data_IF_375432143452
#
_entry.id   IF_375432143452
#
_cell.length_a   1.000
_cell.length_b   1.000
_cell.length_c   1.000
_cell.angle_alpha   90.00
_cell.angle_beta   90.00
_cell.angle_gamma   90.00
#
_symmetry.space_group_name_H-M   'P 1'
#
loop_
_entity.id
_entity.type
_entity.pdbx_description
1 polymer ?
#
# COMPACT_ATOMS: atom_id res chain seq x y z
N UNK A 1 -19.50 0.90 19.91
CA UNK A 1 -19.07 2.09 20.68
C UNK A 1 -17.20 0.99 20.69
N UNK A 2 -17.30 0.13 21.09
CA UNK A 2 -15.79 -0.45 20.92
C UNK A 2 -15.58 -1.59 19.44
N UNK A 3 -16.58 -2.20 18.94
CA UNK A 3 -16.59 -1.99 17.41
C UNK A 3 -16.09 -1.39 16.47
N UNK A 4 -16.33 0.16 16.59
CA UNK A 4 -15.97 1.16 16.10
C UNK A 4 -14.55 1.71 16.04
N UNK A 5 -14.60 1.66 17.44
CA UNK A 5 -13.18 2.15 17.91
C UNK A 5 -11.80 1.19 17.31
N UNK A 6 -12.59 0.00 17.78
CA UNK A 6 -11.32 -1.47 16.56
C UNK A 6 -11.35 -1.44 15.27
N UNK A 7 -12.32 -1.05 14.69
CA UNK A 7 -12.10 -0.98 13.69
C UNK A 7 -11.42 0.50 13.19
N UNK A 8 -11.31 1.90 13.77
CA UNK A 8 -10.05 2.76 13.50
C UNK A 8 -8.89 2.48 13.67
N UNK A 9 -8.98 1.49 14.86
CA UNK A 9 -7.27 0.87 15.17
C UNK A 9 -6.72 0.17 13.84
N UNK A 10 -7.90 -0.56 13.02
CA UNK A 10 -7.28 -1.65 12.02
C UNK A 10 -6.93 -0.71 10.88
N UNK A 11 -7.91 0.21 10.61
CA UNK A 11 -7.78 1.25 9.37
C UNK A 11 -6.98 1.78 9.35
N UNK A 12 -6.04 2.49 10.97
CA UNK A 12 -5.48 2.97 10.89
C UNK A 12 -3.94 2.29 11.01
N UNK A 13 -3.45 0.53 10.97
CA UNK A 13 -3.00 -0.10 11.11
C UNK A 13 -2.97 -0.42 9.37
N UNK A 14 -3.44 -0.85 8.23
CA UNK A 14 -3.65 -0.85 7.40
C UNK A 14 -3.47 0.59 6.32
N UNK A 15 -3.56 1.52 7.23
CA UNK A 15 -3.02 2.50 6.60
C UNK A 15 -1.71 2.40 6.82
N UNK A 16 -0.80 2.24 8.09
CA UNK A 16 0.25 2.14 8.32
C UNK A 16 1.24 1.24 7.02
N UNK A 17 1.04 0.02 6.88
CA UNK A 17 1.06 -0.80 5.99
C UNK A 17 0.92 -0.50 4.16
N UNK A 18 0.35 0.23 4.37
CA UNK A 18 -0.43 0.92 2.51
C UNK A 18 1.18 1.60 2.33
N UNK A 19 0.99 2.48 3.23
CA UNK A 19 2.45 3.55 3.20
C UNK A 19 3.96 2.93 2.71
N UNK A 20 4.06 1.75 4.04
CA UNK A 20 5.21 0.99 3.60
C UNK A 20 5.20 0.10 2.53
N UNK A 21 3.63 -0.17 1.80
CA UNK A 21 4.05 -1.18 0.44
C UNK A 21 4.26 0.20 -0.58
N UNK A 22 3.43 1.49 -0.70
CA UNK A 22 4.07 2.57 -1.49
C UNK A 22 5.50 2.49 -1.74
N UNK A 23 5.83 3.04 -0.59
CA UNK A 23 7.19 3.24 0.00
C UNK A 23 8.08 1.90 -0.88
N UNK A 24 7.70 0.76 -0.77
CA UNK A 24 8.98 -0.44 -1.11
C UNK A 24 8.45 -0.21 -2.82
N UNK A 25 7.29 0.29 -3.28
CA UNK A 25 7.10 -0.24 -4.78
C UNK A 25 7.43 1.47 -5.46
N UNK A 26 7.95 2.35 -4.70
CA UNK A 26 7.97 3.28 -5.60
C UNK A 26 10.12 3.49 -5.41
N UNK A 27 10.51 2.31 -4.78
CA UNK A 27 12.01 2.30 -4.48
C UNK A 27 12.53 0.83 -5.69
N UNK A 28 11.08 0.39 -6.04
CA UNK A 28 11.28 -0.70 -7.34
C UNK A 28 11.53 0.30 -8.66
N UNK A 29 12.16 -0.48 -9.36
CA UNK A 29 12.52 0.00 -10.84
C UNK A 29 11.78 -0.67 -11.87
N UNK A 30 11.04 0.24 -12.65
CA UNK A 30 10.26 -0.46 -14.05
C UNK A 30 10.68 -2.06 -14.39
N UNK A 31 11.66 -1.50 -14.80
CA UNK A 31 13.00 -2.87 -15.08
C UNK A 31 12.12 -4.30 -14.56
N UNK A 32 11.76 -4.23 -13.41
CA UNK A 32 11.34 -5.43 -12.22
C UNK A 32 10.23 -5.82 -12.62
N UNK A 33 9.58 -5.53 -13.44
CA UNK A 33 8.18 -5.45 -13.80
C UNK A 33 8.31 -6.66 -15.16
N UNK A 34 7.79 -8.22 -15.06
CA UNK A 34 7.65 -9.41 -15.87
C UNK A 34 6.74 -8.86 -17.22
N UNK A 35 7.07 -8.69 -17.87
CA UNK A 35 5.97 -8.34 -19.63
C UNK A 35 6.21 -6.99 -19.77
N UNK A 36 6.38 -6.12 -19.20
CA UNK A 36 6.37 -4.46 -18.75
C UNK A 36 7.54 -4.57 -20.33
N UNK A 37 7.27 -4.43 -21.44
CA UNK A 37 7.45 -4.00 -22.51
C UNK A 37 7.95 -2.16 -21.98
N UNK A 38 8.70 -1.80 -22.18
CA UNK A 38 8.91 -0.14 -21.68
C UNK A 38 7.81 0.73 -23.07
N UNK A 39 6.62 1.00 -22.33
CA UNK A 39 5.66 1.56 -23.82
C UNK A 39 6.71 2.92 -23.75
N UNK A 40 7.56 2.95 -24.60
CA UNK A 40 8.38 3.78 -25.00
C UNK A 40 8.18 5.41 -24.81
N UNK A 41 7.23 5.45 -24.50
CA UNK A 41 6.53 7.45 -24.01
C UNK A 41 5.77 6.65 -23.01
N UNK A 42 5.97 6.32 -22.12
CA UNK A 42 5.79 6.04 -20.34
C UNK A 42 7.04 6.72 -19.50
N UNK A 43 6.92 8.09 -19.39
CA UNK A 43 8.00 8.76 -18.01
C UNK A 43 8.06 7.98 -16.54
N UNK A 44 7.16 7.47 -16.41
CA UNK A 44 7.17 7.13 -14.83
C UNK A 44 8.51 6.53 -14.13
N UNK A 45 8.24 7.75 -12.76
CA UNK A 45 9.52 6.99 -12.51
C UNK A 45 10.29 5.70 -11.20
N UNK A 46 9.23 4.89 -11.22
CA UNK A 46 8.77 3.73 -10.26
C UNK A 46 7.60 3.28 -10.73
N UNK A 47 7.55 1.80 -10.15
CA UNK A 47 6.66 0.94 -10.14
C UNK A 47 4.92 1.42 -9.61
N UNK A 48 5.39 2.23 -8.52
CA UNK A 48 3.92 3.22 -7.91
C UNK A 48 3.29 3.59 -8.61
N UNK A 49 3.97 4.59 -9.39
CA UNK A 49 3.55 5.90 -10.30
C UNK A 49 2.95 4.88 -11.55
N UNK A 50 3.43 4.09 -12.24
CA UNK A 50 3.18 3.53 -13.51
C UNK A 50 2.21 2.18 -12.85
N UNK A 51 1.79 2.03 -11.76
CA UNK A 51 0.22 1.52 -11.44
C UNK A 51 -1.10 2.25 -10.78
N UNK A 52 -0.60 3.39 -10.35
CA UNK A 52 -1.47 4.24 -10.28
C UNK A 52 -2.38 4.62 -11.34
N UNK A 53 -1.33 5.22 -12.03
CA UNK A 53 -1.61 5.89 -13.51
C UNK A 53 -2.46 4.69 -14.35
N UNK A 54 -2.17 3.28 -14.52
CA UNK A 54 -2.41 2.58 -15.42
C UNK A 54 -3.91 1.84 -14.87
N UNK A 55 -4.31 2.14 -13.07
CA UNK A 55 -5.80 1.76 -12.55
C UNK A 55 -6.53 2.97 -12.99
N UNK A 56 -6.13 4.30 -13.13
CA UNK A 56 -6.93 5.39 -13.78
C UNK A 56 -7.13 5.55 -14.77
N UNK A 57 -6.53 4.40 -16.13
CA UNK A 57 -6.74 4.47 -17.63
C UNK A 57 -7.71 3.50 -17.95
N UNK A 58 -8.88 2.40 -16.84
CA UNK A 58 -9.47 1.32 -17.18
C UNK A 58 -9.91 1.04 -18.64
N UNK A 59 -8.88 0.86 -19.88
CA UNK A 59 -9.00 0.71 -20.83
C UNK A 59 -8.15 -0.46 -21.42
N UNK A 60 -7.64 -0.83 -20.65
CA UNK A 60 -5.91 -2.06 -21.05
C UNK A 60 -5.86 -3.08 -20.13
N UNK A 61 -6.66 -3.77 -19.55
CA UNK A 61 -6.73 -4.91 -18.22
C UNK A 61 -5.21 -5.56 -18.81
N UNK A 62 -4.65 -5.78 -19.84
CA UNK A 62 -3.64 -6.77 -19.93
C UNK A 62 -2.43 -6.24 -19.46
N UNK A 63 -2.09 -4.68 -19.11
CA UNK A 63 -0.73 -3.84 -18.45
C UNK A 63 -1.11 -4.39 -17.31
N UNK A 64 -2.50 -4.16 -16.58
CA UNK A 64 -2.32 -4.50 -14.77
C UNK A 64 -2.01 -5.55 -14.35
N UNK A 65 -2.21 -6.34 -15.57
CA UNK A 65 -1.86 -7.69 -14.68
C UNK A 65 -0.15 -8.12 -14.46
N UNK A 66 0.16 -6.79 -15.10
CA UNK A 66 1.78 -7.48 -14.95
C UNK A 66 2.18 -7.01 -13.47
N UNK A 67 1.56 -5.88 -12.76
CA UNK A 67 1.97 -5.22 -11.69
C UNK A 67 1.19 -5.78 -10.35
N UNK A 68 0.60 -6.94 -10.71
CA UNK A 68 -0.29 -7.84 -9.74
C UNK A 68 0.95 -8.56 -9.06
N UNK A 69 1.77 -9.42 -9.76
CA UNK A 69 2.85 -10.53 -8.60
C UNK A 69 3.79 -9.77 -8.18
N UNK A 70 4.08 -8.16 -8.64
CA UNK A 70 4.64 -7.39 -7.77
C UNK A 70 4.40 -6.70 -6.30
N UNK A 71 2.84 -6.62 -7.26
CA UNK A 71 2.28 -6.10 -6.13
C UNK A 71 2.05 -6.46 -4.49
N UNK A 72 1.63 -7.97 -4.78
CA UNK A 72 1.03 -8.82 -4.32
C UNK A 72 1.97 -9.54 -2.94
N UNK A 73 3.37 -9.95 -3.96
CA UNK A 73 5.08 -9.74 -3.15
C UNK A 73 4.93 -8.90 -2.05
N UNK A 74 4.97 -7.60 -2.88
CA UNK A 74 5.16 -6.25 -1.82
C UNK A 74 4.37 -6.63 -0.06
N UNK A 75 3.13 -6.88 -0.63
CA UNK A 75 1.96 -6.83 0.61
C UNK A 75 2.59 -7.93 1.34
N UNK A 76 2.85 -9.19 0.68
CA UNK A 76 3.12 -10.43 1.61
C UNK A 76 4.58 -9.97 2.31
N UNK A 77 5.47 -9.32 1.54
CA UNK A 77 7.03 -9.22 2.39
C UNK A 77 6.37 -7.90 3.81
N UNK A 78 5.65 -7.08 3.57
CA UNK A 78 5.00 -6.38 4.44
C UNK A 78 4.60 -6.86 5.59
N UNK A 79 3.44 -7.69 5.10
CA UNK A 79 2.24 -8.13 6.27
C UNK A 79 4.11 -9.70 7.13
N UNK A 80 4.36 -10.14 6.56
CA UNK A 80 5.62 -11.13 6.87
C UNK A 80 6.04 -10.38 8.38
N UNK A 81 6.37 -9.08 7.88
CA UNK A 81 7.16 -8.57 9.27
C UNK A 81 6.36 -7.91 10.46
N UNK A 82 5.43 -8.40 10.13
CA UNK A 82 4.36 -7.79 11.69
C UNK A 82 4.60 -9.49 12.85
N UNK A 83 4.41 -8.97 14.01
CA UNK A 83 4.29 -10.02 14.83
C UNK A 83 3.37 -10.71 14.65
N UNK A 84 2.89 -11.62 15.22
CA UNK A 84 2.34 -12.78 14.87
C UNK A 84 0.94 -11.91 16.11
N UNK A 85 0.96 -11.55 16.77
CA UNK A 85 0.11 -10.48 17.19
C UNK A 85 -1.02 -9.24 16.69
N UNK A 86 0.13 -8.80 15.54
CA UNK A 86 -0.83 -8.04 14.72
C UNK A 86 -1.66 -9.22 13.31
N UNK A 87 -0.94 -9.96 13.05
CA UNK A 87 -1.06 -10.75 11.98
C UNK A 87 -2.79 -11.14 12.40
N UNK A 88 -2.42 -12.11 13.74
CA UNK A 88 -3.92 -12.34 14.38
C UNK A 88 -5.07 -11.55 14.25
N UNK A 89 -4.65 -10.07 14.45
CA UNK A 89 -5.09 -9.15 15.00
C UNK A 89 -6.32 -8.78 13.39
N UNK A 90 -4.95 -8.39 12.62
CA UNK A 90 -5.55 -8.00 11.19
C UNK A 90 -6.46 -9.04 10.27
N UNK A 91 -6.23 -10.63 10.79
CA UNK A 91 -6.84 -12.05 10.42
C UNK A 91 -8.31 -11.54 10.89
N UNK A 92 -8.41 -11.54 11.73
CA UNK A 92 -9.66 -11.21 12.44
C UNK A 92 -10.77 -10.57 11.35
N UNK A 93 -10.56 -9.84 11.37
CA UNK A 93 -11.15 -8.61 10.56
C UNK A 93 -11.19 -8.53 8.92
N UNK A 94 -10.41 -9.60 8.80
CA UNK A 94 -10.20 -10.28 7.30
C UNK A 94 -11.54 -10.52 6.71
N UNK A 95 -11.39 -10.71 4.89
CA UNK A 95 -12.34 -11.60 4.51
C UNK A 95 -11.95 -12.79 4.28
N UNK A 96 -10.99 -13.35 5.09
CA UNK A 96 -10.36 -14.71 5.11
C UNK A 96 -11.34 -14.99 6.61
N UNK A 97 -11.02 -14.34 7.70
CA UNK A 97 -11.50 -14.54 8.73
C UNK A 97 -13.02 -14.85 8.62
N UNK A 98 -13.94 -13.86 7.94
CA UNK A 98 -15.24 -13.73 7.70
C UNK A 98 -15.91 -15.06 6.82
N UNK A 99 -15.01 -15.80 6.02
CA UNK A 99 -15.39 -17.03 5.35
C UNK A 99 -14.64 -18.21 5.41
N UNK A 100 -14.14 -17.99 6.93
CA UNK A 100 -13.53 -19.07 7.91
C UNK A 100 -14.28 -20.08 8.38
N UNK A 101 -14.32 -21.58 8.24
CA UNK A 101 -15.08 -22.44 8.55
C UNK A 101 -14.29 -22.70 10.08
N UNK A 102 -15.80 -22.76 11.28
CA UNK A 102 -15.26 -22.70 12.31
C UNK A 102 -14.92 -24.20 12.86
N UNK A 103 -15.56 -24.92 12.28
CA UNK A 103 -14.99 -26.58 11.99
C UNK A 103 -13.76 -27.36 11.27
N UNK A 104 -12.99 -26.08 10.91
CA UNK A 104 -11.63 -26.25 10.64
C UNK A 104 -10.99 -25.77 11.88
N UNK A 105 -9.36 -26.37 11.59
CA UNK A 105 -8.40 -25.91 12.31
C UNK A 105 -8.07 -24.41 12.26
N UNK A 106 -7.34 -23.89 13.10
CA UNK A 106 -7.38 -22.26 13.43
C UNK A 106 -6.14 -22.19 12.17
N UNK A 107 -6.08 -20.91 11.39
CA UNK A 107 -5.37 -20.86 10.11
C UNK A 107 -3.86 -20.88 10.44
N UNK A 108 -3.12 -21.25 9.91
CA UNK A 108 -1.56 -21.95 9.91
C UNK A 108 -1.13 -19.86 9.67
N UNK A 109 -0.04 -19.79 9.96
CA UNK A 109 0.43 -18.28 10.14
C UNK A 109 0.95 -17.97 8.29
N UNK A 110 1.25 -18.78 7.52
CA UNK A 110 1.41 -18.91 6.14
C UNK A 110 -0.35 -18.47 5.36
N UNK A 111 -1.14 -19.28 5.63
CA UNK A 111 -2.38 -18.85 5.11
C UNK A 111 -2.74 -17.45 5.83
N UNK A 112 -2.24 -17.10 7.30
CA UNK A 112 -2.81 -15.65 7.49
C UNK A 112 -1.82 -14.51 6.75
N UNK A 113 -0.82 -14.77 6.68
CA UNK A 113 -0.04 -13.99 5.99
C UNK A 113 -0.71 -13.98 4.25
N UNK A 114 -1.09 -14.97 3.86
CA UNK A 114 -1.67 -15.02 2.32
C UNK A 114 -3.24 -14.09 2.64
N UNK A 115 -3.78 -14.14 3.34
CA UNK A 115 -5.25 -13.35 3.60
C UNK A 115 -5.34 -11.88 3.79
N UNK A 116 -4.16 -11.78 5.18
CA UNK A 116 -3.84 -10.29 5.23
C UNK A 116 -2.95 -9.58 3.82
N UNK A 117 -2.74 -10.31 3.12
CA UNK A 117 -1.59 -9.66 2.35
C UNK A 117 -2.90 -9.42 1.02
N UNK A 118 -3.75 -9.63 0.71
CA UNK A 118 -4.89 -10.22 -0.33
C UNK A 118 -5.91 -8.90 -0.09
N UNK A 119 -6.17 -8.57 1.39
CA UNK A 119 -6.99 -7.28 1.87
C UNK A 119 -5.70 -5.99 2.01
N UNK A 120 -4.45 -6.58 2.26
CA UNK A 120 -3.78 -5.04 1.70
C UNK A 120 -3.66 -4.38 0.68
N UNK A 121 -3.85 -5.66 -0.43
CA UNK A 121 -3.49 -4.80 -1.54
C UNK A 121 -5.18 -4.45 -2.41
N UNK A 122 -5.92 -4.72 -1.50
CA UNK A 122 -7.36 -3.90 -1.84
C UNK A 122 -7.12 -2.63 -1.82
N UNK A 123 -6.35 -2.37 -0.03
CA UNK A 123 -6.24 -1.09 0.51
C UNK A 123 -5.20 0.00 -0.61
N UNK A 124 -4.25 -0.78 -1.23
CA UNK A 124 -3.16 -0.53 -1.99
C UNK A 124 -4.31 0.03 -3.43
N UNK A 125 -4.76 -0.62 -3.74
CA UNK A 125 -5.54 -0.32 -5.20
C UNK A 125 -6.27 0.67 -4.70
N UNK A 126 -7.09 0.64 -3.52
CA UNK A 126 -7.61 2.02 -3.33
C UNK A 126 -7.38 3.09 -3.15
N UNK A 127 -5.88 3.14 -2.32
CA UNK A 127 -5.21 4.28 -2.26
C UNK A 127 -4.18 4.67 -3.78
N UNK A 128 -4.28 4.07 -5.07
CA UNK A 128 -4.31 4.10 -5.98
C UNK A 128 -5.06 4.59 -6.77
N UNK A 129 -6.77 4.58 -6.47
CA UNK A 129 -7.80 5.10 -7.51
C UNK A 129 -8.27 6.58 -6.67
N UNK A 130 -7.95 6.64 -5.10
CA UNK A 130 -8.66 7.30 -4.69
C UNK A 130 -7.64 8.20 -3.39
N UNK A 131 -6.41 8.42 -3.84
CA UNK A 131 -5.03 8.68 -2.62
C UNK A 131 -5.83 9.76 -1.65
N UNK A 132 -5.83 9.22 -0.53
CA UNK A 132 -5.22 9.87 1.02
C UNK A 132 -4.79 10.14 1.46
N UNK A 133 -3.41 9.61 1.10
CA UNK A 133 -1.23 9.46 1.22
C UNK A 133 -1.02 10.70 1.05
N UNK A 134 -1.85 12.15 0.70
CA UNK A 134 -1.53 13.19 0.19
C UNK A 134 -0.14 13.29 1.70
N UNK A 135 1.17 12.95 0.85
CA UNK A 135 2.20 12.86 1.66
C UNK A 135 2.59 14.50 2.02
N UNK A 136 2.31 15.19 3.30
CA UNK A 136 2.14 16.39 3.71
C UNK A 136 4.27 17.09 3.11
N UNK A 137 4.30 17.08 1.94
CA UNK A 137 5.92 17.34 1.50
C UNK A 137 5.87 18.66 0.42
N UNK A 138 4.99 19.69 1.17
CA UNK A 138 5.10 20.90 0.43
C UNK A 138 4.62 21.96 1.33
N UNK A 139 5.44 21.84 2.55
CA UNK A 139 5.19 23.67 2.73
C UNK A 139 6.67 23.63 3.40
N UNK A 140 8.05 23.76 3.02
CA UNK A 140 8.99 24.35 3.40
C UNK A 140 9.13 25.93 3.51
N UNK A 141 8.57 26.25 4.53
CA UNK A 141 8.91 27.32 5.41
C UNK A 141 9.77 28.37 4.43
N UNK A 142 9.33 29.29 3.63
CA UNK A 142 9.75 30.69 3.12
C UNK A 142 10.18 31.61 4.30
N UNK A 143 10.98 31.53 5.19
CA UNK A 143 11.06 32.20 6.37
C UNK A 143 12.42 33.06 5.92
N UNK A 144 12.21 33.91 4.80
CA UNK A 144 13.50 34.68 4.26
C UNK A 144 13.36 35.90 5.23
N UNK A 145 14.47 35.52 6.20
CA UNK A 145 15.38 36.57 6.82
C UNK A 145 14.34 38.41 6.94
N UNK A 146 13.87 38.66 8.11
CA UNK A 146 14.20 39.48 8.59
C UNK A 146 15.67 40.23 8.78
N UNK A 147 16.37 40.48 8.31
CA UNK A 147 17.80 41.30 8.59
C UNK A 147 17.59 42.70 8.86
N UNK A 148 17.76 42.66 10.29
CA UNK A 148 17.98 43.28 11.46
C UNK A 148 19.65 44.23 11.12
N UNK A 149 19.68 45.06 10.83
CA UNK A 149 21.23 45.71 10.49
C UNK A 149 20.91 46.83 9.62
N UNK A 150 20.87 48.03 9.75
CA UNK A 150 21.78 49.08 10.69
C UNK A 150 21.70 50.62 10.89
N UNK A 151 21.65 51.17 11.83
CA UNK A 151 21.41 52.87 11.86
C UNK A 151 22.34 52.92 10.88
N UNK A 152 21.97 54.03 10.09
CA UNK A 152 22.94 55.29 10.55
C UNK A 152 22.06 56.68 10.31
#
# INVERSE_FOLDING_TARGET
MFEDKTRIIIEDKYMELVGRVIEQLKNLPLQNLQGAQPHRDTSFANVWEAFAEELQRIEDNNFYHSFLGVITNTCQQVVQELTTTELRLLWLVSDGCLEWDEETDFPSTEQMVEEVAEELFSWVEQEAEDPQFEQDSEEMYDTTEAKNKTRH
#
